data_IF_504560277978
#
_entry.id   IF_504560277978
#
_cell.length_a   1.000
_cell.length_b   1.000
_cell.length_c   1.000
_cell.angle_alpha   90.00
_cell.angle_beta   90.00
_cell.angle_gamma   90.00
#
_symmetry.space_group_name_H-M   'P 1'
#
loop_
_entity.id
_entity.type
_entity.pdbx_description
1 polymer ?
#
# COMPACT_ATOMS: atom_id res chain seq x y z
N UNK A 1 -3.97 7.76 30.60
CA UNK A 1 -2.48 7.54 29.58
C UNK A 1 -1.96 6.18 29.57
N UNK A 2 -3.07 5.70 29.63
CA UNK A 2 -2.81 3.60 28.69
C UNK A 2 -3.56 3.68 27.86
N UNK A 3 -4.29 4.48 27.00
CA UNK A 3 -5.41 4.05 25.82
C UNK A 3 -4.41 4.66 24.83
N UNK A 4 -3.60 6.06 24.89
CA UNK A 4 -2.80 6.24 23.28
C UNK A 4 -1.93 5.05 23.98
N UNK A 5 -1.37 5.07 24.35
CA UNK A 5 0.40 3.45 24.40
C UNK A 5 -0.73 2.34 23.51
N UNK A 6 -1.85 1.61 23.78
CA UNK A 6 -2.18 1.02 22.89
C UNK A 6 -2.92 1.19 21.81
N UNK A 7 -2.78 2.58 21.52
CA UNK A 7 -3.60 2.93 19.85
C UNK A 7 -2.15 3.17 18.82
N UNK A 8 -1.03 3.75 19.73
CA UNK A 8 0.65 3.57 18.97
C UNK A 8 0.75 2.32 18.71
N UNK A 9 0.56 1.15 19.40
CA UNK A 9 1.74 0.05 19.15
C UNK A 9 0.22 -0.70 18.28
N UNK A 10 -0.78 -0.56 18.35
CA UNK A 10 -1.60 -1.24 17.30
C UNK A 10 -1.46 -0.48 15.93
N UNK A 11 -1.38 1.03 15.79
CA UNK A 11 -0.80 1.89 14.37
C UNK A 11 0.61 1.28 13.81
N UNK A 12 1.26 0.71 15.03
CA UNK A 12 2.92 0.04 14.68
C UNK A 12 2.57 -1.10 13.57
N UNK A 13 1.47 -1.90 14.03
CA UNK A 13 1.20 -3.14 13.47
C UNK A 13 0.22 -3.05 12.04
N UNK A 14 -0.16 -2.32 11.94
CA UNK A 14 -1.53 -2.07 11.12
C UNK A 14 -0.60 -1.29 9.87
N UNK A 15 0.31 -0.36 10.29
CA UNK A 15 0.72 0.76 8.80
C UNK A 15 0.83 -0.45 8.17
N UNK A 16 2.50 -1.24 8.38
CA UNK A 16 3.07 -2.51 7.29
C UNK A 16 1.85 -3.46 6.95
N UNK A 17 1.32 -3.86 7.86
CA UNK A 17 0.35 -4.93 7.31
C UNK A 17 -0.53 -4.22 5.82
N UNK A 18 -0.83 -3.41 6.02
CA UNK A 18 -1.80 -2.36 5.28
C UNK A 18 -0.90 -1.68 4.13
N UNK A 19 0.65 -1.47 4.19
CA UNK A 19 0.85 -1.20 3.15
C UNK A 19 1.52 -2.66 2.37
N UNK A 20 1.49 -3.60 2.99
CA UNK A 20 1.64 -4.97 2.43
C UNK A 20 0.59 -5.46 1.45
N UNK A 21 -0.62 -5.26 1.74
CA UNK A 21 -2.10 -5.77 1.65
C UNK A 21 -2.50 -4.81 0.10
N UNK A 22 -2.26 -3.55 0.36
CA UNK A 22 -2.02 -2.68 -0.42
C UNK A 22 -1.29 -2.62 -1.61
N UNK A 23 0.07 -3.22 -1.77
CA UNK A 23 1.13 -4.03 -2.36
C UNK A 23 0.54 -4.88 -3.47
N UNK A 24 -0.01 -5.84 -2.65
CA UNK A 24 -0.43 -7.18 -2.88
C UNK A 24 -2.01 -6.72 -4.49
N UNK A 25 -2.54 -5.82 -3.72
CA UNK A 25 -3.71 -5.25 -4.81
C UNK A 25 -3.19 -4.51 -5.75
N UNK A 26 -2.19 -3.69 -5.83
CA UNK A 26 -1.39 -3.23 -6.83
C UNK A 26 -1.45 -3.92 -7.72
N UNK A 27 -0.16 -4.84 -7.07
CA UNK A 27 0.31 -6.06 -8.21
C UNK A 27 -0.67 -6.64 -8.91
N UNK A 28 -1.43 -7.03 -8.00
CA UNK A 28 -3.12 -7.90 -9.03
C UNK A 28 -3.96 -7.47 -10.46
N UNK A 29 -3.70 -5.66 -10.37
CA UNK A 29 -4.30 -5.05 -10.79
C UNK A 29 -3.20 -4.55 -12.03
N UNK A 30 -1.88 -4.95 -11.93
CA UNK A 30 -0.93 -4.51 -13.04
C UNK A 30 -1.36 -5.88 -13.85
N UNK A 31 -1.28 -6.65 -13.33
CA UNK A 31 -1.53 -7.83 -13.91
C UNK A 31 -2.58 -7.94 -14.63
N UNK A 32 -3.85 -7.61 -14.45
CA UNK A 32 -5.12 -7.75 -14.88
C UNK A 32 -5.26 -6.86 -15.97
N UNK A 33 -4.42 -5.88 -15.86
CA UNK A 33 -3.95 -4.97 -16.99
C UNK A 33 -3.49 -5.33 -18.43
N UNK A 34 -2.78 -6.43 -17.92
CA UNK A 34 -1.54 -7.19 -19.16
C UNK A 34 -3.15 -7.88 -19.49
N UNK A 35 -3.73 -9.08 -18.93
CA UNK A 35 -5.10 -9.81 -18.94
C UNK A 35 -5.59 -8.54 -19.73
N UNK A 36 -6.10 -7.57 -19.80
CA UNK A 36 -7.36 -7.17 -20.57
C UNK A 36 -6.64 -6.54 -21.87
N UNK A 37 -5.35 -6.19 -22.05
CA UNK A 37 -4.52 -6.05 -23.19
C UNK A 37 -5.01 -6.96 -24.00
N UNK A 38 -4.44 -8.14 -23.54
CA UNK A 38 -4.50 -10.03 -24.62
C UNK A 38 -5.87 -9.83 -25.10
N UNK A 39 -7.24 -9.47 -24.22
CA UNK A 39 -8.59 -9.59 -24.61
C UNK A 39 -8.86 -8.60 -25.95
N UNK A 40 -8.05 -7.54 -26.14
CA UNK A 40 -7.69 -6.03 -26.55
C UNK A 40 -8.86 -5.08 -26.31
N UNK A 41 -9.08 -4.99 -24.93
CA UNK A 41 -9.63 -3.90 -24.33
C UNK A 41 -8.27 -2.74 -23.48
N UNK A 42 -8.36 -2.19 -24.09
CA UNK A 42 -7.07 -1.05 -24.10
C UNK A 42 -7.43 -0.22 -22.90
N UNK A 43 -8.86 0.30 -23.42
CA UNK A 43 -9.30 1.68 -21.88
C UNK A 43 -9.15 0.85 -20.78
N UNK A 44 -9.44 -0.18 -20.50
CA UNK A 44 -9.83 -0.99 -19.02
C UNK A 44 -8.30 -1.62 -18.52
N UNK A 45 -7.25 -1.65 -19.86
CA UNK A 45 -6.09 -2.25 -18.71
C UNK A 45 -5.29 -0.87 -18.62
N UNK A 46 -5.33 0.50 -19.48
CA UNK A 46 -4.78 1.61 -18.84
C UNK A 46 -5.44 2.14 -17.53
N UNK A 47 -6.95 1.84 -17.38
CA UNK A 47 -7.45 2.46 -15.97
C UNK A 47 -7.01 1.80 -15.12
N UNK A 48 -6.95 0.24 -15.26
CA UNK A 48 -6.10 -1.00 -14.04
C UNK A 48 -4.47 -0.26 -13.80
N UNK A 49 -3.93 -0.34 -14.96
CA UNK A 49 -2.62 0.20 -15.01
C UNK A 49 -2.36 1.46 -14.05
N UNK A 50 -3.72 2.39 -14.16
CA UNK A 50 -3.11 3.90 -13.43
C UNK A 50 -3.44 3.54 -11.99
N UNK A 51 -4.63 2.75 -11.71
CA UNK A 51 -5.13 2.31 -10.44
C UNK A 51 -4.23 1.43 -9.72
N UNK A 52 -3.46 0.97 -10.38
CA UNK A 52 -2.19 -0.24 -9.83
C UNK A 52 -1.56 0.75 -9.36
N UNK A 53 -0.74 1.58 -10.27
CA UNK A 53 0.44 2.47 -10.10
C UNK A 53 -0.11 3.77 -9.15
N UNK A 54 -1.03 3.94 -8.69
CA UNK A 54 -1.47 5.00 -7.98
C UNK A 54 -1.41 4.38 -6.71
N UNK A 55 -2.00 2.66 -6.61
CA UNK A 55 -2.00 2.38 -5.43
C UNK A 55 -0.21 1.41 -4.61
N UNK A 56 0.03 1.26 -5.57
CA UNK A 56 1.66 1.51 -5.55
C UNK A 56 2.68 2.28 -4.98
N UNK A 57 2.10 3.67 -5.50
CA UNK A 57 2.77 4.53 -5.07
C UNK A 57 2.24 4.78 -3.79
N UNK A 58 1.00 5.07 -3.44
CA UNK A 58 0.44 4.88 -2.06
C UNK A 58 0.94 3.65 -1.20
N UNK A 59 0.91 2.67 -1.50
CA UNK A 59 2.19 1.53 -0.83
C UNK A 59 3.32 2.09 -0.28
N UNK A 60 4.17 2.32 -0.81
CA UNK A 60 5.28 2.74 -0.30
C UNK A 60 5.45 3.87 0.34
N UNK A 61 4.26 5.13 0.08
CA UNK A 61 4.44 6.55 0.99
C UNK A 61 3.73 5.35 2.54
N UNK A 62 2.81 4.51 2.75
CA UNK A 62 2.94 3.97 4.10
C UNK A 62 4.11 3.42 4.70
N UNK A 63 4.69 2.69 3.40
CA UNK A 63 5.56 2.07 4.43
C UNK A 63 6.96 2.87 4.72
N UNK A 64 7.39 3.99 3.90
CA UNK A 64 7.78 5.13 4.29
C UNK A 64 7.36 5.79 5.58
N UNK A 65 6.12 6.16 5.73
CA UNK A 65 5.54 6.58 7.15
C UNK A 65 5.68 5.21 8.25
N UNK A 66 5.47 4.54 8.23
CA UNK A 66 5.80 3.26 9.25
C UNK A 66 7.31 2.95 9.88
N UNK A 67 8.24 3.37 8.58
CA UNK A 67 10.10 3.29 8.85
C UNK A 67 10.15 4.94 9.64
N UNK A 68 9.38 5.71 9.53
CA UNK A 68 9.47 6.75 9.91
C UNK A 68 9.06 6.58 11.90
N UNK A 69 7.72 6.37 11.82
CA UNK A 69 7.11 6.35 13.32
C UNK A 69 7.94 5.42 13.95
N UNK A 70 8.29 3.96 13.26
CA UNK A 70 9.50 3.00 13.89
C UNK A 70 10.91 3.69 14.35
N UNK A 71 11.36 4.65 13.51
CA UNK A 71 12.27 5.50 13.80
C UNK A 71 12.62 6.43 15.29
N UNK A 72 11.50 7.52 15.13
CA UNK A 72 10.92 8.36 16.33
C UNK A 72 10.31 7.57 17.49
N UNK A 73 10.08 6.75 17.37
CA UNK A 73 9.53 5.59 19.21
C UNK A 73 11.13 4.75 19.64
N UNK A 74 12.39 4.60 18.26
CA UNK A 74 13.21 3.89 19.11
C UNK A 74 14.38 5.04 19.29
N UNK A 75 14.05 6.28 18.94
CA UNK A 75 15.32 7.30 18.73
C UNK A 75 14.99 8.27 20.13
N UNK A 76 13.34 7.78 20.97
CA UNK A 76 13.26 9.04 22.19
C UNK A 76 13.49 7.59 23.65
#
# INVERSE_FOLDING_TARGET
MSMLLRFRRVLMHLLPALSIAVLVVSIYLLLASIGYMERGLVGTSLLSALIGFAMLSASLYIMRLAAYVYAVEKGS
#
